data_IF_090714408897
#
_entry.id   IF_090714408897
#
_cell.length_a   1.000
_cell.length_b   1.000
_cell.length_c   1.000
_cell.angle_alpha   90.00
_cell.angle_beta   90.00
_cell.angle_gamma   90.00
#
_symmetry.space_group_name_H-M   'P 1'
#
loop_
_entity.id
_entity.type
_entity.pdbx_description
1 polymer ?
#
# COMPACT_ATOMS: atom_id res chain seq x y z
N UNK A 1 -21.54 -2.59 -65.28
CA UNK A 1 -20.55 -2.71 -64.16
C UNK A 1 -20.98 -1.89 -63.01
N UNK A 2 -21.38 -3.02 -62.19
CA UNK A 2 -21.81 -2.50 -61.02
C UNK A 2 -21.18 -1.67 -60.13
N UNK A 3 -21.92 -0.76 -59.38
CA UNK A 3 -20.98 0.25 -58.21
C UNK A 3 -22.02 0.04 -57.02
N UNK A 4 -22.11 -0.68 -56.17
CA UNK A 4 -22.54 -0.90 -55.32
C UNK A 4 -22.35 0.25 -54.24
N UNK A 5 -23.14 1.39 -54.46
CA UNK A 5 -22.88 2.53 -53.57
C UNK A 5 -23.81 1.81 -51.72
N UNK A 6 -23.05 1.14 -51.20
CA UNK A 6 -23.68 1.34 -49.83
C UNK A 6 -23.78 2.37 -48.99
N UNK A 7 -25.47 3.12 -49.12
CA UNK A 7 -26.06 3.88 -48.29
C UNK A 7 -25.45 3.60 -46.86
N UNK A 8 -24.20 4.06 -46.03
CA UNK A 8 -24.04 3.98 -44.70
C UNK A 8 -24.79 5.03 -43.68
N UNK A 9 -25.96 3.83 -43.29
CA UNK A 9 -26.90 4.05 -42.62
C UNK A 9 -26.90 5.46 -41.46
N UNK A 10 -27.35 6.73 -41.83
CA UNK A 10 -27.08 7.49 -40.63
C UNK A 10 -26.58 7.35 -39.23
N UNK A 11 -27.25 6.44 -38.80
CA UNK A 11 -27.47 5.88 -37.32
C UNK A 11 -25.52 5.17 -36.94
N UNK A 12 -25.32 4.52 -38.19
CA UNK A 12 -23.88 3.81 -37.77
C UNK A 12 -22.60 5.50 -37.91
N UNK A 13 -23.17 6.27 -38.51
CA UNK A 13 -22.28 7.44 -38.76
C UNK A 13 -22.47 8.35 -37.18
N UNK A 14 -23.44 8.20 -36.79
CA UNK A 14 -23.52 8.76 -35.66
C UNK A 14 -22.80 8.24 -34.58
N UNK A 15 -23.02 6.59 -34.49
CA UNK A 15 -22.78 6.32 -33.70
C UNK A 15 -20.97 6.09 -33.97
N UNK A 16 -20.04 6.31 -35.06
CA UNK A 16 -18.78 6.41 -35.14
C UNK A 16 -18.25 7.13 -34.43
N UNK A 17 -18.92 8.59 -34.66
CA UNK A 17 -18.72 9.94 -34.05
C UNK A 17 -18.63 10.17 -32.56
N UNK A 18 -19.55 9.16 -32.22
CA UNK A 18 -19.82 9.72 -30.93
C UNK A 18 -18.49 8.66 -29.80
N UNK A 19 -17.92 7.43 -30.63
CA UNK A 19 -16.93 6.70 -30.58
C UNK A 19 -15.75 7.66 -30.75
N UNK A 20 -14.91 8.11 -31.75
CA UNK A 20 -14.21 9.22 -31.83
C UNK A 20 -14.14 9.90 -31.00
N UNK A 21 -14.98 10.60 -30.20
CA UNK A 21 -15.49 11.77 -29.42
C UNK A 21 -14.96 10.75 -28.06
N UNK A 22 -15.18 10.08 -27.54
CA UNK A 22 -15.07 8.91 -26.09
C UNK A 22 -13.62 8.53 -26.41
N UNK A 23 -12.89 7.52 -27.84
CA UNK A 23 -11.80 7.55 -27.37
C UNK A 23 -10.45 8.96 -27.35
N UNK A 24 -11.23 10.39 -27.71
CA UNK A 24 -10.14 11.03 -27.78
C UNK A 24 -10.03 12.05 -26.36
N UNK A 25 -11.70 12.02 -25.63
CA UNK A 25 -11.80 12.23 -24.12
C UNK A 25 -10.76 11.25 -23.51
N UNK A 26 -10.89 9.69 -23.57
CA UNK A 26 -10.12 9.19 -22.77
C UNK A 26 -8.87 8.80 -22.88
N UNK A 27 -8.28 9.45 -24.14
CA UNK A 27 -6.85 9.71 -24.59
C UNK A 27 -6.34 10.51 -23.49
N UNK A 28 -6.91 11.99 -23.72
CA UNK A 28 -7.01 13.45 -22.70
C UNK A 28 -6.74 12.90 -21.65
N UNK A 29 -7.74 12.34 -21.17
CA UNK A 29 -7.93 11.38 -19.35
C UNK A 29 -6.75 10.95 -19.01
N UNK A 30 -6.05 9.81 -19.78
CA UNK A 30 -4.90 9.12 -19.69
C UNK A 30 -3.98 9.75 -19.49
N UNK A 31 -3.85 10.59 -20.59
CA UNK A 31 -2.30 11.54 -20.43
C UNK A 31 -2.23 12.05 -19.91
N UNK A 32 -3.53 13.05 -19.06
CA UNK A 32 -3.76 13.50 -18.00
C UNK A 32 -3.05 13.03 -16.55
N UNK A 33 -3.39 11.81 -16.51
CA UNK A 33 -3.53 10.77 -15.60
C UNK A 33 -1.82 10.58 -15.30
N UNK A 34 -1.28 10.36 -16.49
CA UNK A 34 0.27 9.83 -16.82
C UNK A 34 0.80 11.38 -16.15
N UNK A 35 0.43 12.28 -16.48
CA UNK A 35 1.23 13.68 -16.02
C UNK A 35 1.12 13.71 -14.26
N UNK A 36 0.25 13.49 -14.05
CA UNK A 36 -0.14 13.46 -12.49
C UNK A 36 0.85 12.23 -11.99
N UNK A 37 0.89 11.12 -12.26
CA UNK A 37 1.87 9.78 -12.11
C UNK A 37 2.79 10.27 -12.49
N UNK A 38 3.28 10.65 -13.29
CA UNK A 38 5.06 10.96 -12.99
C UNK A 38 5.36 12.09 -11.91
N UNK A 39 4.59 13.48 -12.05
CA UNK A 39 4.61 14.48 -10.65
C UNK A 39 4.46 13.49 -9.48
N UNK A 40 3.68 12.56 -8.88
CA UNK A 40 3.14 11.81 -7.55
C UNK A 40 4.68 10.93 -7.50
N UNK A 41 5.22 10.40 -8.63
CA UNK A 41 6.30 9.51 -8.61
C UNK A 41 7.39 10.21 -8.40
N UNK A 42 7.70 11.46 -8.55
CA UNK A 42 9.08 12.09 -7.98
C UNK A 42 8.59 12.61 -6.65
N UNK A 43 7.51 12.89 -6.09
CA UNK A 43 7.17 13.40 -4.88
C UNK A 43 6.98 12.25 -3.79
N UNK A 44 6.96 10.80 -4.29
CA UNK A 44 7.35 9.53 -3.79
C UNK A 44 9.00 9.53 -3.57
N UNK A 45 9.52 9.68 -4.67
CA UNK A 45 10.58 9.43 -4.95
C UNK A 45 11.76 10.29 -3.79
N UNK A 46 11.33 11.72 -3.96
CA UNK A 46 12.09 12.54 -3.46
C UNK A 46 11.43 12.20 -1.26
N UNK A 47 10.44 11.93 -0.90
CA UNK A 47 10.14 11.49 0.50
C UNK A 47 10.66 10.30 0.42
N UNK A 48 10.80 9.34 -0.14
CA UNK A 48 11.76 8.03 -0.22
C UNK A 48 12.98 8.12 -0.10
N UNK A 49 13.64 8.87 -0.88
CA UNK A 49 15.16 8.88 -1.20
C UNK A 49 15.79 10.19 -0.41
N UNK A 50 15.27 11.58 -0.15
CA UNK A 50 15.31 12.11 0.84
C UNK A 50 14.90 11.42 2.08
N UNK A 51 16.41 10.73 3.33
CA UNK A 51 16.78 11.10 4.05
C UNK A 51 15.26 11.01 5.60
N UNK A 52 14.34 11.88 4.98
CA UNK A 52 13.26 12.28 5.70
C UNK A 52 12.62 10.94 6.79
N UNK A 53 12.50 10.03 5.70
CA UNK A 53 11.90 8.18 6.60
C UNK A 53 13.56 7.57 7.82
N UNK A 54 14.24 7.67 6.82
CA UNK A 54 15.68 7.53 7.80
C UNK A 54 15.79 8.07 9.12
N UNK A 55 15.77 9.77 8.86
CA UNK A 55 16.03 10.62 9.98
C UNK A 55 14.82 10.55 10.89
N UNK A 56 13.95 10.43 10.62
CA UNK A 56 12.48 10.10 11.16
C UNK A 56 12.67 8.94 12.41
N UNK A 57 13.00 7.63 12.08
CA UNK A 57 13.33 6.89 12.48
C UNK A 57 14.47 6.98 13.42
N UNK A 58 15.58 7.36 13.08
CA UNK A 58 16.89 7.35 13.58
C UNK A 58 16.84 8.26 14.48
N UNK A 59 16.21 9.64 14.83
CA UNK A 59 15.51 10.72 15.85
C UNK A 59 14.58 9.91 16.82
N UNK A 60 13.62 9.29 16.34
CA UNK A 60 12.65 8.17 17.02
C UNK A 60 13.68 7.48 18.51
N UNK A 61 14.21 6.78 17.47
CA UNK A 61 15.47 5.69 18.13
C UNK A 61 16.00 6.50 19.06
N UNK A 62 16.83 7.73 19.39
CA UNK A 62 16.97 8.70 20.00
C UNK A 62 16.34 9.49 21.07
N UNK A 63 15.24 9.66 20.30
CA UNK A 63 14.62 9.80 21.57
C UNK A 63 13.98 9.01 22.52
N UNK A 64 13.70 7.90 22.33
CA UNK A 64 12.88 6.71 22.83
C UNK A 64 14.34 6.46 23.80
N UNK A 65 16.05 6.18 23.33
CA UNK A 65 17.33 6.15 24.21
C UNK A 65 17.09 7.36 25.48
N UNK A 66 16.62 8.78 25.06
CA UNK A 66 16.58 9.44 25.73
C UNK A 66 15.31 9.30 27.36
N UNK A 67 14.55 9.27 26.79
CA UNK A 67 13.14 9.08 27.31
C UNK A 67 13.96 8.21 28.45
N UNK A 68 14.13 6.66 28.24
CA UNK A 68 14.84 5.64 28.85
C UNK A 68 15.79 5.97 29.97
N UNK A 69 16.51 6.78 28.99
CA UNK A 69 18.02 7.52 30.00
C UNK A 69 17.34 8.36 31.29
N UNK A 70 15.99 9.38 31.09
CA UNK A 70 15.59 10.37 31.92
C UNK A 70 14.70 9.55 32.99
N UNK A 71 14.19 8.96 32.67
CA UNK A 71 13.73 7.66 33.74
C UNK A 71 14.66 7.10 34.45
N UNK A 72 15.43 6.85 34.20
CA UNK A 72 16.24 5.89 34.99
C UNK A 72 17.22 6.94 36.02
N UNK A 73 17.70 7.74 35.65
CA UNK A 73 17.94 8.97 36.26
C UNK A 73 17.01 10.14 37.09
N UNK A 74 15.60 9.45 37.19
CA UNK A 74 14.62 10.16 38.04
C UNK A 74 14.28 8.68 38.96
N UNK A 75 15.11 7.71 38.91
CA UNK A 75 14.69 6.25 39.85
C UNK A 75 13.42 5.89 39.47
N UNK A 76 12.72 6.26 38.03
CA UNK A 76 11.47 5.58 37.27
C UNK A 76 12.11 4.76 36.06
N UNK A 77 10.69 4.25 36.15
CA UNK A 77 10.65 3.21 34.69
C UNK A 77 10.06 4.04 33.12
N UNK A 78 10.69 3.79 32.25
CA UNK A 78 10.07 4.63 31.11
C UNK A 78 9.32 3.57 30.63
N UNK A 79 7.71 3.43 30.42
CA UNK A 79 6.72 2.50 29.80
C UNK A 79 6.79 3.06 28.29
N UNK A 80 6.90 1.69 27.17
CA UNK A 80 7.42 2.32 25.94
C UNK A 80 5.50 2.64 25.15
N UNK A 81 5.04 2.84 24.55
CA UNK A 81 4.05 2.79 23.68
C UNK A 81 3.98 1.60 23.28
N UNK A 82 1.85 0.90 23.56
CA UNK A 82 1.84 0.05 23.37
C UNK A 82 1.64 0.20 21.25
N UNK A 83 2.33 -1.14 20.81
CA UNK A 83 2.22 -1.36 19.74
C UNK A 83 0.70 -1.15 18.34
N UNK A 84 0.59 -0.52 17.49
CA UNK A 84 -0.45 -0.09 16.72
C UNK A 84 -0.33 -1.26 15.62
N UNK A 85 0.56 -1.99 15.53
CA UNK A 85 0.27 -2.86 14.39
C UNK A 85 0.98 -3.75 14.83
N UNK A 86 0.42 -5.72 14.42
CA UNK A 86 0.78 -6.65 14.64
C UNK A 86 0.55 -7.35 13.51
N UNK A 87 1.50 -8.32 12.73
CA UNK A 87 1.45 -9.17 12.12
C UNK A 87 1.38 -10.62 12.68
N UNK A 88 0.02 -11.80 11.47
CA UNK A 88 -0.14 -12.62 11.83
C UNK A 88 0.08 -13.91 10.54
N UNK A 89 0.81 -14.61 11.41
CA UNK A 89 0.88 -16.14 10.63
C UNK A 89 -0.87 -16.60 10.82
N UNK A 90 -1.25 -17.26 9.97
CA UNK A 90 -2.46 -18.16 9.89
C UNK A 90 -1.96 -19.22 9.30
N UNK A 91 -2.17 -20.28 10.48
CA UNK A 91 -1.27 -21.75 10.18
C UNK A 91 -2.27 -22.66 10.14
N UNK A 92 -3.65 -22.57 9.91
CA UNK A 92 -4.25 -23.40 10.07
C UNK A 92 -6.33 -23.45 9.68
N UNK A 93 -7.11 -22.24 9.75
CA UNK A 93 -8.08 -22.03 9.73
C UNK A 93 -8.82 -22.02 8.31
N UNK A 94 -8.11 -21.10 7.47
CA UNK A 94 -9.18 -21.02 5.70
C UNK A 94 -8.93 -22.58 5.60
N UNK A 95 -9.63 -23.45 5.60
CA UNK A 95 -9.77 -24.74 4.79
C UNK A 95 -9.58 -24.48 2.99
N UNK A 96 -8.85 -23.74 2.53
CA UNK A 96 -9.09 -23.19 0.76
C UNK A 96 -7.59 -22.78 1.16
N UNK A 97 -6.35 -23.03 0.14
CA UNK A 97 -5.38 -22.14 -0.49
C UNK A 97 -3.89 -22.21 0.93
N UNK A 98 -3.13 -23.60 -0.19
CA UNK A 98 -1.88 -23.95 0.31
C UNK A 98 -0.34 -22.76 0.88
N UNK A 99 -0.87 -21.52 1.11
CA UNK A 99 0.00 -20.16 0.99
C UNK A 99 -0.09 -19.86 2.86
N UNK A 100 1.28 -19.60 3.49
CA UNK A 100 1.27 -19.21 4.56
C UNK A 100 1.06 -17.48 4.25
N UNK A 101 -0.17 -17.16 4.40
CA UNK A 101 -0.12 -15.59 3.70
C UNK A 101 -0.31 -14.89 5.32
N UNK A 102 1.37 -14.14 4.92
CA UNK A 102 1.38 -13.02 6.73
C UNK A 102 0.17 -11.71 6.16
N UNK A 103 -0.85 -11.27 6.95
CA UNK A 103 -1.11 -10.35 7.57
C UNK A 103 -0.79 -9.43 7.98
N UNK A 104 -0.76 -8.06 7.61
CA UNK A 104 -0.61 -6.70 8.72
C UNK A 104 -2.05 -6.42 9.47
N UNK A 105 -1.92 -6.36 10.15
CA UNK A 105 -3.64 -6.11 11.24
C UNK A 105 -3.18 -5.20 11.73
N UNK A 106 -3.97 -3.52 12.22
CA UNK A 106 -3.90 -2.41 13.04
C UNK A 106 -4.65 -3.21 14.28
N UNK A 107 -3.92 -2.92 15.16
CA UNK A 107 -4.41 -3.46 16.91
C UNK A 107 -5.59 -2.55 17.11
N UNK A 108 -6.67 -3.08 17.39
CA UNK A 108 -7.62 -2.22 18.49
C UNK A 108 -8.56 -3.60 19.32
N UNK A 109 -8.98 -2.67 20.43
CA UNK A 109 -9.15 -3.53 21.34
C UNK A 109 -10.40 -4.84 20.88
N UNK A 110 -10.66 -4.75 20.20
CA UNK A 110 -11.73 -6.48 19.44
C UNK A 110 -10.35 -6.80 18.64
N UNK A 111 -9.96 -6.71 17.92
CA UNK A 111 -8.65 -7.43 17.37
C UNK A 111 -8.22 -8.40 18.05
N UNK A 112 -7.36 -7.70 19.26
CA UNK A 112 -6.66 -8.16 20.34
C UNK A 112 -7.27 -9.17 20.83
N UNK A 113 -8.35 -9.15 21.19
CA UNK A 113 -9.67 -10.59 21.69
C UNK A 113 -9.73 -11.73 20.53
N UNK A 114 -9.64 -10.84 19.54
CA UNK A 114 -9.85 -12.22 18.42
C UNK A 114 -8.58 -13.31 18.27
N UNK A 115 -7.53 -12.65 18.44
CA UNK A 115 -6.01 -13.02 18.31
C UNK A 115 -5.41 -13.59 19.16
N UNK A 116 -6.36 -13.54 20.21
CA UNK A 116 -5.99 -14.32 21.49
C UNK A 116 -6.18 -16.02 21.02
N UNK A 117 -6.75 -15.88 20.51
CA UNK A 117 -8.04 -17.31 20.52
C UNK A 117 -6.75 -18.59 19.33
N UNK A 118 -6.49 -18.16 18.43
CA UNK A 118 -6.63 -19.07 17.16
C UNK A 118 -5.19 -18.90 16.15
N UNK A 119 -4.69 -17.82 16.75
CA UNK A 119 -3.53 -17.06 15.79
C UNK A 119 -2.00 -16.64 16.45
N UNK A 120 -1.09 -17.50 16.05
CA UNK A 120 0.21 -16.76 16.01
C UNK A 120 0.50 -15.61 15.65
N UNK A 121 0.97 -14.28 16.60
CA UNK A 121 1.03 -13.18 16.45
C UNK A 121 2.18 -12.32 16.61
N UNK A 122 2.89 -11.70 15.66
CA UNK A 122 4.59 -10.66 16.79
C UNK A 122 4.05 -9.38 16.18
N UNK A 123 5.10 -8.72 17.03
CA UNK A 123 4.97 -7.74 16.52
C UNK A 123 6.23 -7.45 15.27
N UNK A 124 5.91 -6.38 14.05
CA UNK A 124 6.97 -6.42 12.98
C UNK A 124 7.99 -5.68 13.59
N UNK A 125 9.09 -5.61 13.07
CA UNK A 125 10.50 -4.39 13.14
C UNK A 125 10.26 -4.11 11.60
N UNK A 126 10.65 -2.94 11.60
CA UNK A 126 10.60 -2.04 10.13
C UNK A 126 11.48 -2.80 8.99
N UNK A 127 12.63 -3.05 9.59
CA UNK A 127 13.24 -4.21 8.24
C UNK A 127 12.61 -5.42 7.78
N UNK A 128 11.75 -6.15 8.84
CA UNK A 128 10.64 -7.43 8.54
C UNK A 128 9.99 -6.75 7.23
N UNK A 129 8.98 -5.61 7.93
CA UNK A 129 8.23 -5.36 7.30
C UNK A 129 8.50 -4.54 6.01
N UNK A 130 9.83 -4.06 5.74
CA UNK A 130 10.10 -3.76 4.31
C UNK A 130 10.28 -5.44 3.53
N UNK A 131 11.58 -5.80 3.96
CA UNK A 131 11.11 -7.37 2.85
C UNK A 131 10.44 -7.80 2.83
N UNK A 132 9.30 -7.59 3.60
CA UNK A 132 8.21 -8.84 3.04
C UNK A 132 7.64 -8.12 1.78
N UNK A 133 6.92 -6.96 1.65
CA UNK A 133 6.70 -5.71 0.94
C UNK A 133 7.09 -5.98 -0.21
N UNK A 134 8.76 -5.93 -0.21
CA UNK A 134 9.60 -6.49 -1.27
C UNK A 134 9.71 -7.01 -2.11
N UNK A 135 9.92 -8.61 -1.39
CA UNK A 135 9.87 -9.83 -1.41
C UNK A 135 8.16 -9.96 -2.36
N UNK A 136 7.49 -10.11 -1.83
CA UNK A 136 5.63 -10.46 -1.90
C UNK A 136 4.63 -9.36 -2.74
N UNK A 137 5.02 -8.03 -2.84
CA UNK A 137 4.26 -7.29 -3.55
C UNK A 137 4.25 -7.03 -4.57
N UNK A 138 5.70 -7.08 -4.99
CA UNK A 138 6.15 -6.64 -6.54
C UNK A 138 5.94 -7.88 -7.40
N UNK A 139 5.43 -9.16 -6.46
CA UNK A 139 4.61 -10.35 -7.50
C UNK A 139 3.37 -9.73 -8.39
N UNK A 140 2.89 -9.09 -7.09
CA UNK A 140 1.29 -8.92 -7.63
C UNK A 140 1.24 -7.87 -8.72
N UNK A 141 2.29 -6.42 -9.24
CA UNK A 141 2.59 -5.56 -10.40
C UNK A 141 3.14 -6.20 -11.39
N UNK A 142 3.46 -7.33 -11.44
CA UNK A 142 3.80 -7.57 -12.85
C UNK A 142 1.82 -8.62 -13.64
#
# INVERSE_FOLDING_TARGET
MGGEIDMVAEHVLKKNKRAEEWDLAEKTSQEVQKIKNTENRKLIYKRAEQLQYAQEYSEKERELTRLKRGARLKGGFYVNPNAKFKMLSLYTTCRIVHYLQWFVLKVNKATLQMLQRELSHMYPDLITVKELIYKRLWEADQ
#
